data_IF_473290824824
#
_entry.id   IF_473290824824
#
_cell.length_a   1.000
_cell.length_b   1.000
_cell.length_c   1.000
_cell.angle_alpha   90.00
_cell.angle_beta   90.00
_cell.angle_gamma   90.00
#
_symmetry.space_group_name_H-M   'P 1'
#
loop_
_entity.id
_entity.type
_entity.pdbx_description
1 polymer ?
#
# COMPACT_ATOMS: atom_id res chain seq x y z
N UNK A 1 -36.84 -16.40 -15.41
CA UNK A 1 -35.94 -16.47 -13.97
C UNK A 1 -36.02 -15.25 -13.35
N UNK A 2 -36.12 -14.31 -12.50
CA UNK A 2 -35.37 -13.36 -12.61
C UNK A 2 -34.93 -12.43 -11.43
N UNK A 3 -33.86 -12.24 -12.14
CA UNK A 3 -32.00 -11.39 -11.15
C UNK A 3 -32.93 -10.72 -10.10
N UNK A 4 -32.71 -10.53 -9.11
CA UNK A 4 -33.18 -9.57 -7.92
C UNK A 4 -33.02 -7.82 -8.40
N UNK A 5 -31.61 -7.89 -9.27
CA UNK A 5 -31.21 -6.57 -9.65
C UNK A 5 -30.33 -6.90 -11.04
N UNK A 6 -30.46 -5.80 -12.19
CA UNK A 6 -29.41 -6.33 -12.97
C UNK A 6 -29.33 -4.51 -13.82
N UNK A 7 -27.93 -4.27 -14.09
CA UNK A 7 -27.79 -2.71 -14.89
C UNK A 7 -28.48 -3.29 -15.77
N UNK A 8 -29.04 -2.20 -16.67
CA UNK A 8 -29.51 -1.80 -17.80
C UNK A 8 -28.20 -1.45 -18.87
N UNK A 9 -28.33 -1.10 -19.66
CA UNK A 9 -27.27 -1.09 -21.07
C UNK A 9 -26.82 0.73 -20.56
N UNK A 10 -28.00 1.27 -20.35
CA UNK A 10 -27.21 3.03 -20.17
C UNK A 10 -26.41 2.71 -18.87
N UNK A 11 -27.16 2.51 -17.75
CA UNK A 11 -26.38 2.43 -16.28
C UNK A 11 -24.64 1.99 -16.54
N UNK A 12 -24.68 0.54 -17.42
CA UNK A 12 -23.49 0.00 -17.66
C UNK A 12 -22.58 0.71 -18.33
N UNK A 13 -22.89 1.81 -19.52
CA UNK A 13 -21.92 2.96 -19.86
C UNK A 13 -21.43 3.75 -19.06
N UNK A 14 -22.09 4.20 -18.38
CA UNK A 14 -21.61 5.00 -16.93
C UNK A 14 -20.94 4.29 -16.18
N UNK A 15 -20.28 3.00 -16.33
CA UNK A 15 -19.52 2.63 -15.48
C UNK A 15 -18.46 1.60 -16.24
N UNK A 16 -18.09 2.14 -17.30
CA UNK A 16 -17.30 1.79 -18.16
C UNK A 16 -17.32 0.54 -18.54
N UNK A 17 -18.60 -0.50 -18.57
CA UNK A 17 -19.04 -1.92 -18.80
C UNK A 17 -19.30 -2.26 -19.81
N UNK A 18 -19.35 -3.65 -20.42
CA UNK A 18 -19.66 -3.40 -22.07
C UNK A 18 -21.09 -3.62 -22.10
N UNK A 19 -22.01 -3.59 -23.11
CA UNK A 19 -23.80 -3.77 -22.88
C UNK A 19 -23.66 -4.92 -23.44
N UNK A 20 -25.00 -5.55 -22.52
CA UNK A 20 -25.37 -7.18 -23.23
C UNK A 20 -26.07 -7.01 -24.11
N UNK A 21 -25.86 -7.56 -25.42
CA UNK A 21 -26.30 -7.58 -26.74
C UNK A 21 -26.98 -8.31 -26.26
N UNK A 22 -28.62 -8.29 -27.46
CA UNK A 22 -29.67 -8.74 -27.66
C UNK A 22 -30.05 -10.47 -28.02
N UNK A 23 -28.76 -10.71 -28.78
CA UNK A 23 -28.67 -12.47 -29.01
C UNK A 23 -28.13 -13.05 -27.80
N UNK A 24 -27.57 -12.15 -26.56
CA UNK A 24 -26.81 -12.85 -25.95
C UNK A 24 -28.20 -13.51 -24.85
N UNK A 25 -28.14 -14.92 -24.58
CA UNK A 25 -28.67 -15.48 -23.83
C UNK A 25 -28.49 -15.38 -22.14
N UNK A 26 -29.35 -15.57 -21.22
CA UNK A 26 -28.81 -15.12 -19.74
C UNK A 26 -29.47 -16.60 -19.34
N UNK A 27 -28.41 -17.17 -18.57
CA UNK A 27 -28.47 -18.54 -17.79
C UNK A 27 -27.76 -18.51 -16.37
N UNK A 28 -29.30 -18.77 -15.99
CA UNK A 28 -28.97 -19.46 -14.31
C UNK A 28 -27.60 -20.33 -14.20
N UNK A 29 -26.57 -20.38 -13.36
CA UNK A 29 -25.35 -21.34 -12.82
C UNK A 29 -25.70 -21.35 -11.54
N UNK A 30 -25.59 -20.85 -10.70
CA UNK A 30 -26.18 -21.21 -9.21
C UNK A 30 -27.12 -19.80 -8.77
N UNK A 31 -27.47 -20.26 -7.51
CA UNK A 31 -28.40 -19.23 -6.97
C UNK A 31 -27.99 -17.95 -7.02
N UNK A 32 -27.02 -17.28 -6.98
CA UNK A 32 -26.45 -16.05 -7.13
C UNK A 32 -25.43 -15.84 -8.43
N UNK A 33 -25.50 -16.98 -9.47
CA UNK A 33 -24.15 -17.11 -10.34
C UNK A 33 -25.00 -16.74 -11.80
N UNK A 34 -25.02 -15.80 -12.47
CA UNK A 34 -25.44 -15.53 -13.74
C UNK A 34 -24.56 -15.75 -15.02
N UNK A 35 -24.47 -16.38 -16.00
CA UNK A 35 -23.95 -16.18 -17.21
C UNK A 35 -24.81 -15.67 -18.42
N UNK A 36 -23.93 -14.55 -19.36
CA UNK A 36 -24.64 -14.15 -20.62
C UNK A 36 -24.14 -15.15 -21.07
N UNK A 37 -24.55 -16.24 -22.14
CA UNK A 37 -23.70 -16.73 -23.61
C UNK A 37 -24.04 -15.79 -24.61
N UNK A 38 -23.21 -16.33 -25.94
CA UNK A 38 -23.48 -16.03 -27.07
C UNK A 38 -22.71 -17.62 -27.55
N UNK A 39 -23.54 -18.02 -28.27
CA UNK A 39 -23.66 -19.50 -28.28
C UNK A 39 -23.25 -20.62 -27.07
N UNK A 40 -22.16 -21.08 -26.87
CA UNK A 40 -21.40 -21.80 -26.22
C UNK A 40 -20.44 -21.20 -25.50
N UNK A 41 -20.37 -19.90 -25.79
CA UNK A 41 -19.50 -18.92 -24.76
C UNK A 41 -19.98 -17.93 -24.15
N UNK A 42 -19.37 -18.40 -23.15
CA UNK A 42 -19.47 -16.95 -21.87
C UNK A 42 -19.28 -15.89 -21.93
N UNK A 43 -19.89 -14.92 -22.02
CA UNK A 43 -19.30 -13.34 -22.67
C UNK A 43 -19.30 -12.42 -21.23
N UNK A 44 -20.36 -12.85 -20.04
CA UNK A 44 -20.45 -12.04 -18.99
C UNK A 44 -21.10 -12.87 -17.90
N UNK A 45 -20.23 -12.51 -16.48
CA UNK A 45 -20.69 -12.83 -15.27
C UNK A 45 -21.39 -12.23 -14.91
N UNK A 46 -22.75 -12.12 -13.70
CA UNK A 46 -22.99 -11.30 -13.00
C UNK A 46 -23.35 -11.99 -11.52
N UNK A 47 -22.69 -11.70 -10.75
CA UNK A 47 -23.18 -12.57 -9.42
C UNK A 47 -23.93 -11.17 -8.38
N UNK A 48 -25.34 -11.79 -7.95
CA UNK A 48 -26.60 -10.85 -7.40
C UNK A 48 -26.65 -11.62 -6.12
N UNK A 49 -27.18 -10.67 -5.07
CA UNK A 49 -27.90 -11.20 -3.26
C UNK A 49 -28.26 -9.78 -3.48
N UNK A 50 -28.85 -10.01 -2.18
CA UNK A 50 -29.83 -8.79 -1.12
C UNK A 50 -28.51 -7.53 -0.99
N UNK A 51 -27.49 -7.92 -1.02
CA UNK A 51 -26.63 -7.20 -0.31
C UNK A 51 -25.05 -7.03 -1.23
N UNK A 52 -25.22 -7.48 -2.33
CA UNK A 52 -24.23 -7.79 -3.34
C UNK A 52 -24.65 -7.65 -4.74
N UNK A 53 -23.67 -7.08 -5.85
CA UNK A 53 -23.90 -6.94 -6.56
C UNK A 53 -21.93 -7.28 -7.88
N UNK A 54 -21.71 -7.93 -8.44
CA UNK A 54 -20.78 -8.24 -9.24
C UNK A 54 -20.93 -8.28 -10.78
N UNK A 55 -20.27 -7.45 -11.55
CA UNK A 55 -20.31 -7.48 -13.02
C UNK A 55 -19.39 -7.43 -13.80
N UNK A 56 -18.58 -8.74 -14.69
CA UNK A 56 -17.48 -8.71 -15.10
C UNK A 56 -17.45 -9.43 -16.55
N UNK A 57 -17.01 -8.88 -17.52
CA UNK A 57 -16.36 -9.45 -18.51
C UNK A 57 -15.71 -10.88 -18.89
N UNK A 58 -16.21 -12.00 -19.79
CA UNK A 58 -15.82 -13.27 -19.65
C UNK A 58 -15.72 -13.11 -21.31
N UNK A 59 -14.62 -14.38 -21.47
CA UNK A 59 -14.52 -15.19 -23.29
C UNK A 59 -13.98 -16.95 -22.87
N UNK A 60 -15.35 -17.05 -22.10
CA UNK A 60 -15.20 -18.68 -21.69
C UNK A 60 -15.73 -19.41 -22.17
N UNK A 61 -15.33 -20.80 -23.73
CA UNK A 61 -15.50 -21.64 -24.17
C UNK A 61 -16.14 -22.66 -23.14
N UNK A 62 -17.17 -22.74 -23.91
CA UNK A 62 -17.53 -24.58 -23.45
C UNK A 62 -18.15 -25.24 -24.12
N UNK A 63 -18.66 -26.79 -24.08
CA UNK A 63 -19.03 -27.58 -24.78
C UNK A 63 -20.29 -27.69 -25.91
N UNK A 64 -20.48 -27.87 -26.36
CA UNK A 64 -21.96 -27.81 -27.42
C UNK A 64 -23.02 -26.99 -26.98
N UNK A 65 -23.34 -28.37 -25.47
CA UNK A 65 -24.62 -28.35 -24.55
C UNK A 65 -24.01 -27.49 -23.63
N UNK A 66 -23.17 -26.36 -23.22
CA UNK A 66 -22.62 -25.77 -22.55
C UNK A 66 -22.45 -26.69 -20.74
N UNK A 67 -22.55 -28.27 -20.96
CA UNK A 67 -22.02 -28.95 -19.97
C UNK A 67 -20.57 -28.90 -19.66
N UNK A 68 -19.57 -28.49 -20.36
CA UNK A 68 -17.90 -28.71 -20.24
C UNK A 68 -17.52 -27.43 -20.64
N UNK A 69 -16.21 -27.11 -20.01
CA UNK A 69 -14.98 -26.13 -20.22
C UNK A 69 -13.88 -26.34 -21.33
N UNK A 70 -13.91 -25.78 -22.52
CA UNK A 70 -12.35 -26.20 -22.93
C UNK A 70 -11.02 -25.70 -22.52
N UNK A 71 -10.21 -26.56 -21.88
CA UNK A 71 -9.04 -26.59 -21.44
C UNK A 71 -8.16 -25.24 -22.27
N UNK A 72 -7.81 -24.39 -21.00
CA UNK A 72 -6.72 -23.33 -21.37
C UNK A 72 -5.44 -23.51 -21.23
N UNK A 73 -5.10 -24.48 -20.69
CA UNK A 73 -3.99 -25.24 -20.52
C UNK A 73 -2.95 -26.17 -21.71
N UNK A 74 -2.01 -26.05 -22.35
CA UNK A 74 -1.58 -26.64 -23.34
C UNK A 74 -1.79 -28.49 -22.37
N UNK A 75 -2.25 -28.70 -21.48
CA UNK A 75 -2.05 -30.50 -21.07
C UNK A 75 -3.90 -30.64 -21.65
N UNK A 76 -4.57 -29.90 -22.51
CA UNK A 76 -5.62 -30.26 -23.39
C UNK A 76 -6.71 -31.06 -22.47
N UNK A 77 -6.87 -30.90 -20.58
CA UNK A 77 -8.15 -31.48 -20.23
C UNK A 77 -9.15 -30.71 -20.25
N UNK A 78 -10.51 -31.51 -20.70
CA UNK A 78 -11.92 -30.88 -20.44
C UNK A 78 -12.04 -31.19 -19.06
N UNK A 79 -12.91 -29.51 -18.87
CA UNK A 79 -13.13 -29.65 -17.27
C UNK A 79 -14.73 -29.96 -17.54
N UNK A 80 -15.51 -30.46 -16.77
CA UNK A 80 -16.94 -30.26 -16.04
C UNK A 80 -17.22 -28.84 -16.03
N UNK A 81 -18.30 -28.37 -16.43
CA UNK A 81 -19.22 -27.07 -15.80
C UNK A 81 -19.01 -26.73 -14.86
N UNK A 82 -18.60 -26.59 -13.99
CA UNK A 82 -19.14 -26.65 -12.09
C UNK A 82 -18.58 -25.62 -11.50
N UNK A 83 -19.44 -25.44 -9.99
CA UNK A 83 -18.00 -24.53 -9.19
C UNK A 83 -16.67 -24.03 -9.55
N UNK A 84 -15.88 -25.27 -9.26
CA UNK A 84 -14.40 -25.29 -9.46
C UNK A 84 -14.08 -25.03 -10.90
N UNK A 85 -14.85 -25.07 -11.95
CA UNK A 85 -14.72 -24.75 -13.07
C UNK A 85 -14.69 -23.23 -13.35
N UNK A 86 -15.77 -22.56 -12.63
CA UNK A 86 -15.90 -21.69 -12.48
C UNK A 86 -15.14 -20.37 -12.29
N UNK A 87 -14.50 -20.90 -11.09
CA UNK A 87 -13.36 -20.17 -10.30
C UNK A 87 -12.29 -20.13 -11.34
N UNK A 88 -11.89 -20.98 -12.54
CA UNK A 88 -10.91 -21.18 -13.14
C UNK A 88 -11.18 -19.95 -14.34
N UNK A 89 -12.32 -19.06 -13.89
CA UNK A 89 -12.18 -18.30 -15.06
C UNK A 89 -11.27 -17.03 -14.72
N UNK A 90 -10.79 -16.20 -16.42
CA UNK A 90 -10.06 -15.41 -16.38
C UNK A 90 -10.79 -14.22 -17.16
N UNK A 91 -11.09 -13.24 -16.14
CA UNK A 91 -12.69 -11.99 -16.65
C UNK A 91 -11.29 -10.93 -17.21
N UNK A 92 -11.79 -10.27 -17.60
CA UNK A 92 -10.71 -8.80 -18.48
C UNK A 92 -11.92 -7.82 -18.50
N UNK A 93 -11.14 -6.87 -18.81
CA UNK A 93 -11.76 -5.97 -19.07
C UNK A 93 -12.32 -5.09 -17.70
N UNK A 94 -12.89 -4.09 -17.87
CA UNK A 94 -13.74 -3.00 -16.60
C UNK A 94 -15.10 -3.84 -15.77
N UNK A 95 -15.04 -4.09 -15.09
CA UNK A 95 -16.08 -4.53 -14.05
C UNK A 95 -16.64 -3.66 -12.75
N UNK A 96 -17.29 -4.01 -12.21
CA UNK A 96 -18.08 -3.34 -11.41
C UNK A 96 -18.28 -4.54 -10.08
N UNK A 97 -18.28 -3.57 -8.81
CA UNK A 97 -18.79 -4.53 -7.46
C UNK A 97 -19.23 -3.60 -6.73
N UNK A 98 -20.15 -4.15 -6.26
CA UNK A 98 -21.11 -3.30 -4.75
C UNK A 98 -21.47 -3.72 -3.72
N UNK A 99 -20.91 -3.86 -2.80
CA UNK A 99 -20.72 -4.81 -1.47
C UNK A 99 -21.10 -3.94 -0.13
N UNK A 100 -21.81 -4.60 0.73
CA UNK A 100 -21.55 -4.43 2.34
C UNK A 100 -20.59 -3.31 2.60
N UNK A 101 -19.34 -3.36 2.25
CA UNK A 101 -18.31 -2.84 2.48
C UNK A 101 -17.82 -1.09 1.54
N UNK A 102 -18.40 -1.68 0.29
CA UNK A 102 -17.58 -1.01 -0.35
C UNK A 102 -18.39 -0.66 -2.03
N UNK A 103 -18.21 0.21 -3.27
CA UNK A 103 -18.14 0.20 -4.43
C UNK A 103 -16.57 0.31 -5.19
N UNK A 104 -16.31 -0.30 -6.06
CA UNK A 104 -15.33 -0.46 -6.82
C UNK A 104 -16.06 -0.40 -8.52
N UNK A 105 -15.38 0.30 -9.24
CA UNK A 105 -15.19 0.29 -10.85
C UNK A 105 -13.91 0.00 -11.31
N UNK A 106 -13.22 -0.92 -11.96
CA UNK A 106 -11.97 -1.23 -11.68
C UNK A 106 -11.88 -1.82 -12.93
N UNK A 107 -10.41 -2.51 -14.11
CA UNK A 107 -10.45 -3.45 -14.77
C UNK A 107 -9.30 -4.33 -14.65
N UNK A 108 -10.12 -5.65 -15.10
CA UNK A 108 -8.24 -6.90 -14.70
C UNK A 108 -7.33 -6.98 -15.79
N UNK A 109 -8.04 -6.26 -16.74
CA UNK A 109 -6.55 -6.06 -18.06
C UNK A 109 -5.51 -5.65 -17.76
N UNK A 110 -6.30 -4.36 -16.64
CA UNK A 110 -4.95 -3.26 -16.66
C UNK A 110 -4.42 -3.17 -15.25
N UNK A 111 -5.47 -3.81 -14.54
CA UNK A 111 -4.70 -3.94 -12.73
C UNK A 111 -4.84 -2.84 -12.33
N UNK A 112 -6.02 -1.79 -12.97
CA UNK A 112 -6.32 -0.52 -12.23
C UNK A 112 -7.60 0.09 -11.68
N UNK A 113 -7.42 0.72 -11.03
CA UNK A 113 -8.62 0.99 -10.34
C UNK A 113 -9.40 2.68 -11.11
N UNK A 114 -10.20 2.79 -11.10
CA UNK A 114 -11.30 3.65 -11.74
C UNK A 114 -11.55 4.75 -10.39
N UNK A 115 -12.29 4.06 -9.70
CA UNK A 115 -13.38 4.98 -8.57
C UNK A 115 -13.31 3.87 -7.49
N UNK A 116 -12.45 4.09 -6.21
CA UNK A 116 -13.45 3.56 -5.27
C UNK A 116 -14.22 4.37 -3.82
N UNK A 117 -15.04 3.35 -3.40
CA UNK A 117 -15.74 4.50 -2.11
C UNK A 117 -15.54 3.24 -1.55
N UNK A 118 -15.39 3.49 0.32
CA UNK A 118 -15.63 2.75 1.57
C UNK A 118 -17.04 2.90 2.15
N UNK A 119 -17.92 2.41 2.63
CA UNK A 119 -19.37 2.60 2.89
C UNK A 119 -18.83 2.30 4.75
N UNK A 120 -19.39 2.94 5.61
CA UNK A 120 -19.06 2.68 6.97
C UNK A 120 -19.91 1.49 7.75
N UNK A 121 -19.44 0.01 8.06
CA UNK A 121 -19.79 -0.69 8.56
C UNK A 121 -20.78 -1.13 9.11
N UNK A 122 -21.32 0.56 9.80
CA UNK A 122 -22.36 0.21 10.45
C UNK A 122 -23.76 0.36 9.76
N UNK A 123 -23.64 0.18 8.70
CA UNK A 123 -24.98 0.36 7.63
C UNK A 123 -25.67 -0.82 7.04
N UNK A 124 -26.34 -1.22 6.96
CA UNK A 124 -26.63 -2.47 6.27
C UNK A 124 -27.28 -2.08 5.03
N UNK A 125 -25.96 -2.10 4.07
CA UNK A 125 -26.20 -1.81 2.66
C UNK A 125 -26.91 -2.69 1.79
N UNK A 126 -27.72 -2.35 1.06
CA UNK A 126 -28.81 -3.22 -0.06
C UNK A 126 -28.63 -3.01 -1.47
N UNK A 127 -29.17 -3.67 -2.24
CA UNK A 127 -29.22 -3.03 -3.43
C UNK A 127 -30.14 -2.24 -3.62
N UNK A 128 -30.99 -1.96 -2.77
CA UNK A 128 -31.75 -0.43 -3.10
C UNK A 128 -31.15 1.08 -3.10
N UNK A 129 -29.85 0.60 -2.03
CA UNK A 129 -28.63 1.59 -1.75
C UNK A 129 -28.00 1.92 -3.11
N UNK A 130 -27.15 0.49 -3.73
CA UNK A 130 -26.74 0.44 -5.18
C UNK A 130 -27.82 1.49 -6.51
N UNK A 131 -28.67 0.94 -6.29
CA UNK A 131 -29.88 1.74 -7.11
C UNK A 131 -29.55 3.33 -6.77
N UNK A 132 -30.29 4.01 -5.60
CA UNK A 132 -30.04 5.24 -5.13
C UNK A 132 -28.14 5.53 -5.62
N UNK A 133 -27.23 4.53 -4.96
CA UNK A 133 -25.77 5.57 -5.92
C UNK A 133 -26.02 5.40 -6.98
N UNK A 134 -26.40 4.42 -8.33
CA UNK A 134 -26.28 4.60 -9.10
C UNK A 134 -26.91 5.28 -10.05
N UNK A 135 -27.99 6.03 -9.33
CA UNK A 135 -28.91 7.03 -10.09
C UNK A 135 -28.11 8.80 -9.08
N UNK A 136 -27.36 8.36 -8.31
CA UNK A 136 -26.73 9.84 -8.06
C UNK A 136 -25.46 10.23 -8.73
N UNK A 137 -24.55 8.75 -9.23
CA UNK A 137 -23.36 8.62 -10.35
C UNK A 137 -23.77 9.19 -11.08
N UNK A 138 -25.08 8.75 -11.83
CA UNK A 138 -25.32 9.37 -13.40
C UNK A 138 -25.79 10.60 -13.21
N UNK A 139 -26.45 11.12 -12.38
CA UNK A 139 -27.07 12.69 -12.64
C UNK A 139 -25.66 13.38 -12.09
N UNK A 140 -24.55 13.27 -11.77
CA UNK A 140 -23.47 13.50 -11.16
C UNK A 140 -22.06 13.72 -12.51
N UNK A 141 -22.65 12.63 -13.23
CA UNK A 141 -21.57 12.70 -14.22
C UNK A 141 -21.72 13.92 -15.33
N UNK A 142 -20.67 14.15 -15.72
CA UNK A 142 -20.40 14.99 -16.64
C UNK A 142 -19.81 14.30 -18.12
N UNK A 143 -20.16 15.02 -19.14
CA UNK A 143 -19.46 14.03 -20.43
C UNK A 143 -17.74 14.03 -20.36
N UNK A 144 -17.14 14.94 -19.54
CA UNK A 144 -15.47 14.99 -19.47
C UNK A 144 -15.48 13.89 -18.44
N UNK A 145 -15.90 13.08 -17.60
CA UNK A 145 -16.38 11.70 -16.91
C UNK A 145 -16.91 10.45 -17.64
N UNK A 146 -17.33 10.71 -18.37
CA UNK A 146 -18.03 9.90 -19.91
C UNK A 146 -16.47 9.98 -20.77
N UNK A 147 -15.84 10.75 -21.10
CA UNK A 147 -14.76 10.41 -21.72
C UNK A 147 -13.42 10.02 -20.95
N UNK A 148 -13.46 10.14 -19.60
CA UNK A 148 -12.28 9.41 -18.76
C UNK A 148 -12.31 8.01 -18.38
N UNK A 149 -13.91 7.65 -18.03
CA UNK A 149 -14.56 6.39 -18.07
C UNK A 149 -13.96 5.67 -19.74
N UNK A 150 -14.67 6.22 -20.72
CA UNK A 150 -14.10 4.91 -22.27
C UNK A 150 -13.07 4.99 -22.63
N UNK A 151 -11.75 6.10 -22.16
CA UNK A 151 -10.21 5.78 -22.00
C UNK A 151 -10.14 5.04 -21.03
N UNK A 152 -10.76 5.51 -19.73
CA UNK A 152 -9.96 4.17 -18.96
C UNK A 152 -10.27 2.40 -19.24
N UNK A 153 -11.58 2.17 -19.94
CA UNK A 153 -12.24 1.35 -20.39
C UNK A 153 -11.36 0.35 -21.74
N UNK A 154 -10.94 1.31 -21.99
CA UNK A 154 -10.03 1.30 -23.59
C UNK A 154 -8.34 1.09 -23.53
N UNK A 155 -7.74 1.46 -21.98
CA UNK A 155 -6.28 1.23 -21.89
C UNK A 155 -6.01 0.05 -22.10
N UNK A 156 -4.45 -0.09 -22.24
CA UNK A 156 -3.85 -1.35 -22.87
C UNK A 156 -3.02 -1.48 -21.44
N UNK A 157 -3.11 -2.67 -20.91
CA UNK A 157 -1.93 -2.72 -19.74
C UNK A 157 -0.56 -2.51 -20.26
N UNK A 158 0.21 -1.68 -19.32
CA UNK A 158 1.62 -1.07 -19.33
C UNK A 158 1.91 -1.11 -18.08
N UNK A 159 3.76 -1.25 -18.16
CA UNK A 159 4.30 -1.27 -16.78
C UNK A 159 5.09 0.35 -16.49
N UNK A 160 4.99 0.82 -15.86
CA UNK A 160 5.26 2.49 -15.83
C UNK A 160 6.54 2.02 -15.12
N UNK A 161 7.47 3.03 -15.29
CA UNK A 161 8.97 3.27 -14.37
C UNK A 161 8.99 4.27 -13.41
N UNK A 162 9.69 4.02 -12.38
CA UNK A 162 9.42 4.54 -11.03
C UNK A 162 10.23 4.61 -10.20
N UNK A 163 11.02 5.85 -9.49
CA UNK A 163 12.08 5.46 -8.82
C UNK A 163 12.08 6.34 -7.76
N UNK A 164 13.24 6.21 -6.56
CA UNK A 164 12.83 7.56 -5.40
C UNK A 164 13.49 8.35 -5.25
N UNK A 165 12.46 9.42 -5.33
CA UNK A 165 12.96 10.86 -5.61
C UNK A 165 11.59 11.18 -6.23
N UNK A 166 10.63 10.58 -7.16
CA UNK A 166 9.48 10.38 -7.91
C UNK A 166 8.33 10.61 -7.10
N UNK A 167 7.64 12.03 -7.81
CA UNK A 167 6.49 12.47 -7.37
C UNK A 167 5.67 11.74 -8.16
N UNK A 168 4.22 11.62 -7.61
CA UNK A 168 3.03 10.72 -7.78
C UNK A 168 2.03 11.71 -7.81
N UNK A 169 0.58 11.35 -8.09
CA UNK A 169 -0.23 11.91 -8.14
C UNK A 169 -1.24 10.32 -8.35
N UNK A 170 -2.66 10.69 -7.46
CA UNK A 170 -3.38 9.41 -7.40
C UNK A 170 -4.78 9.61 -7.04
N UNK A 171 -5.73 9.19 -7.42
CA UNK A 171 -7.21 9.20 -7.51
C UNK A 171 -7.33 9.25 -5.89
N UNK A 172 -7.88 10.46 -5.27
CA UNK A 172 -8.99 10.38 -3.90
C UNK A 172 -10.47 10.66 -4.38
N UNK A 173 -10.70 10.92 -4.91
CA UNK A 173 -12.05 10.79 -5.68
C UNK A 173 -12.39 10.90 -7.18
N UNK A 174 -13.66 10.90 -7.61
CA UNK A 174 -14.21 10.74 -9.13
C UNK A 174 -13.45 11.73 -9.73
N UNK A 175 -13.06 12.88 -8.85
CA UNK A 175 -12.23 14.61 -9.37
C UNK A 175 -11.12 14.77 -8.73
N UNK A 176 -10.85 14.16 -7.73
CA UNK A 176 -9.74 14.63 -6.97
C UNK A 176 -8.41 14.12 -6.78
N UNK A 177 -7.59 14.91 -7.23
CA UNK A 177 -6.07 14.06 -7.28
C UNK A 177 -5.26 14.45 -5.42
N UNK A 178 -4.55 13.66 -5.18
CA UNK A 178 -3.85 13.56 -4.03
C UNK A 178 -2.09 13.49 -4.38
N UNK A 179 -1.33 13.79 -3.77
CA UNK A 179 -0.10 13.96 -4.38
C UNK A 179 0.79 13.32 -3.16
N UNK A 180 2.07 12.59 -3.88
CA UNK A 180 2.92 11.76 -2.61
C UNK A 180 4.35 12.22 -3.26
N UNK A 181 5.11 11.25 -3.10
CA UNK A 181 6.88 11.01 -3.00
C UNK A 181 7.31 9.82 -2.94
N UNK A 182 7.55 9.33 -3.50
CA UNK A 182 8.48 7.87 -3.40
C UNK A 182 9.90 7.94 -2.77
N UNK A 183 9.83 7.67 -1.47
CA UNK A 183 10.94 8.17 -0.66
C UNK A 183 12.09 6.95 -0.68
N UNK A 184 11.92 5.58 -0.88
CA UNK A 184 12.63 4.32 -0.72
C UNK A 184 12.22 2.97 -1.56
N UNK A 185 13.17 2.27 -2.49
CA UNK A 185 12.94 1.58 -2.74
C UNK A 185 13.37 -0.19 -2.41
N UNK A 186 12.50 -0.08 -1.41
CA UNK A 186 12.93 -1.03 -1.01
C UNK A 186 13.27 -2.57 -1.41
N UNK A 187 12.44 -2.71 -2.58
CA UNK A 187 12.86 -3.81 -3.36
C UNK A 187 14.25 -3.73 -4.18
N UNK A 188 14.77 -2.60 -4.70
CA UNK A 188 16.17 -2.89 -4.48
C UNK A 188 17.56 -3.22 -3.66
N UNK A 189 16.71 -2.89 -2.31
CA UNK A 189 17.77 -3.58 -0.78
C UNK A 189 17.58 -4.96 -0.98
N UNK A 190 16.67 -5.28 -1.44
CA UNK A 190 16.85 -7.03 -1.62
C UNK A 190 17.44 -7.85 -2.45
N UNK A 191 18.44 -6.92 -3.16
CA UNK A 191 19.23 -6.99 -4.42
C UNK A 191 20.92 -6.98 -3.20
N UNK A 192 21.25 -6.57 -2.04
CA UNK A 192 21.94 -6.31 -1.49
C UNK A 192 22.18 -7.53 -0.15
N UNK A 193 23.82 -8.60 -0.24
CA UNK A 193 23.49 -9.56 0.58
C UNK A 193 23.70 -8.88 2.21
N UNK A 194 24.51 -7.71 1.93
CA UNK A 194 24.23 -7.58 3.53
C UNK A 194 23.06 -7.23 4.29
N UNK A 195 21.92 -6.58 3.10
CA UNK A 195 20.56 -6.27 3.72
C UNK A 195 20.09 -7.22 3.70
N UNK A 196 20.12 -8.63 3.21
CA UNK A 196 19.47 -10.11 3.44
C UNK A 196 20.04 -10.50 4.63
N UNK A 197 21.49 -10.51 5.37
CA UNK A 197 22.16 -11.04 6.74
C UNK A 197 21.10 -10.55 7.61
N UNK A 198 20.89 -9.97 7.82
CA UNK A 198 20.14 -9.74 8.89
C UNK A 198 18.39 -9.85 9.01
N UNK A 199 18.04 -10.74 9.77
CA UNK A 199 17.01 -11.49 10.02
C UNK A 199 16.01 -10.65 10.44
N UNK A 200 16.25 -9.85 11.33
CA UNK A 200 15.60 -9.42 12.33
C UNK A 200 14.81 -7.38 11.77
N UNK A 201 15.41 -7.51 10.14
CA UNK A 201 15.40 -6.14 9.39
C UNK A 201 14.11 -6.16 8.96
N UNK A 202 13.08 -5.52 9.56
CA UNK A 202 11.22 -5.77 9.32
C UNK A 202 10.84 -5.14 8.27
N UNK A 203 12.66 -4.12 7.04
CA UNK A 203 11.99 -4.20 5.89
C UNK A 203 12.50 -5.07 4.96
N UNK A 204 13.01 -6.22 5.35
CA UNK A 204 13.39 -7.05 4.79
C UNK A 204 12.11 -8.48 4.65
N UNK A 205 11.89 -8.26 5.57
CA UNK A 205 10.20 -9.02 5.50
C UNK A 205 8.89 -8.71 5.28
N UNK A 206 9.26 -7.65 4.42
CA UNK A 206 8.04 -6.75 3.97
C UNK A 206 7.56 -7.70 2.77
N UNK A 207 6.54 -8.01 2.29
CA UNK A 207 5.82 -9.06 1.10
C UNK A 207 6.15 -7.90 -0.29
N UNK A 208 6.29 -8.94 -0.83
CA UNK A 208 6.33 -8.09 -2.65
C UNK A 208 7.46 -7.41 -3.08
N UNK A 209 7.26 -6.49 -2.80
CA UNK A 209 8.31 -5.08 -3.78
C UNK A 209 7.80 -3.86 -3.02
N UNK A 210 8.10 -3.61 -1.60
CA UNK A 210 7.49 -2.74 -1.32
C UNK A 210 8.13 -1.17 -1.69
N UNK A 211 7.52 -0.17 -1.54
CA UNK A 211 7.88 0.84 -1.67
C UNK A 211 7.83 2.07 -0.52
N UNK A 212 8.36 3.23 0.50
CA UNK A 212 8.48 3.80 0.89
C UNK A 212 7.54 5.13 0.79
N UNK A 213 6.72 5.52 0.75
CA UNK A 213 5.99 6.62 0.12
C UNK A 213 5.61 7.99 1.65
N UNK A 214 5.40 8.86 1.78
CA UNK A 214 4.72 9.99 1.71
C UNK A 214 3.48 10.66 1.03
N UNK A 215 2.51 11.00 1.39
CA UNK A 215 1.34 11.88 0.53
C UNK A 215 1.60 12.76 1.66
N UNK A 216 1.16 13.82 0.40
CA UNK A 216 1.54 15.76 1.20
C UNK A 216 -0.15 16.12 1.18
N UNK A 217 0.16 16.75 1.98
CA UNK A 217 -1.82 17.52 2.54
C UNK A 217 -1.72 18.77 1.91
N UNK A 218 -1.88 18.42 0.24
CA UNK A 218 -2.45 18.76 -0.64
C UNK A 218 -3.57 18.02 -2.04
N UNK A 219 -4.67 18.74 -1.93
CA UNK A 219 -5.64 18.32 -3.22
C UNK A 219 -5.69 19.11 -3.99
N UNK A 220 -6.11 19.15 -5.13
CA UNK A 220 -6.36 19.01 -6.86
C UNK A 220 -7.33 18.91 -7.62
N UNK A 221 -7.88 19.27 -8.26
CA UNK A 221 -9.11 18.84 -9.46
C UNK A 221 -7.88 18.51 -10.74
N UNK A 222 -6.95 19.24 -10.45
CA UNK A 222 -5.72 18.94 -11.96
C UNK A 222 -4.77 18.02 -10.89
N UNK A 223 -3.77 17.17 -12.35
CA UNK A 223 -2.12 16.30 -11.85
C UNK A 223 -1.70 17.40 -12.02
N UNK A 224 -1.55 18.38 -12.89
CA UNK A 224 -0.64 19.48 -13.08
C UNK A 224 -0.42 20.40 -11.86
N UNK A 225 0.82 20.31 -10.86
CA UNK A 225 1.45 21.22 -10.10
C UNK A 225 2.80 21.25 -10.27
N UNK A 226 3.05 22.26 -9.30
CA UNK A 226 4.86 22.78 -9.24
C UNK A 226 5.13 21.49 -8.58
N UNK A 227 6.27 21.07 -8.65
CA UNK A 227 6.93 19.95 -8.14
C UNK A 227 7.75 20.83 -6.93
N UNK A 228 8.60 21.86 -7.02
CA UNK A 228 8.99 22.51 -5.94
C UNK A 228 8.48 23.06 -4.94
N UNK A 229 6.95 23.58 -5.43
CA UNK A 229 5.87 24.37 -4.19
C UNK A 229 5.40 22.99 -3.30
N UNK A 230 5.47 21.50 -4.09
CA UNK A 230 4.84 20.34 -3.63
C UNK A 230 5.55 19.92 -2.65
N UNK A 231 7.01 19.74 -3.14
CA UNK A 231 8.30 19.30 -1.96
C UNK A 231 7.93 20.26 -0.65
N UNK A 232 7.58 21.02 -0.67
CA UNK A 232 7.65 21.94 0.60
C UNK A 232 6.41 21.95 1.51
N UNK A 233 5.11 21.06 1.17
CA UNK A 233 3.85 21.05 1.45
C UNK A 233 4.38 20.01 2.93
N UNK A 234 3.17 19.99 3.79
CA UNK A 234 3.30 19.26 4.91
C UNK A 234 3.09 17.50 4.63
N UNK A 235 3.35 17.30 5.19
CA UNK A 235 2.60 15.41 4.37
C UNK A 235 2.16 14.44 6.03
N UNK A 236 1.38 13.57 5.52
CA UNK A 236 1.38 12.20 6.10
C UNK A 236 2.63 11.76 6.63
N UNK A 237 2.86 10.98 7.50
CA UNK A 237 3.76 9.84 7.77
C UNK A 237 3.70 8.84 7.07
N UNK A 238 4.93 8.15 7.12
CA UNK A 238 5.77 7.62 5.62
C UNK A 238 4.94 6.59 5.76
N UNK A 239 4.47 5.63 5.02
CA UNK A 239 3.84 4.41 4.61
C UNK A 239 4.75 3.45 3.66
N UNK A 240 4.74 1.74 3.55
CA UNK A 240 4.93 0.60 3.13
C UNK A 240 3.91 0.85 2.30
N UNK A 241 4.18 0.94 1.13
CA UNK A 241 2.74 0.69 -0.02
C UNK A 241 3.41 -0.64 -1.37
N UNK A 242 2.73 -1.63 -1.43
CA UNK A 242 3.72 -2.05 -2.32
C UNK A 242 3.41 -1.50 -3.97
N UNK A 243 4.28 -2.05 -4.90
CA UNK A 243 5.06 -0.83 -6.17
C UNK A 243 3.73 -1.12 -7.08
N UNK A 244 2.76 -2.52 -6.73
CA UNK A 244 1.79 -1.74 -8.10
C UNK A 244 1.26 -1.13 -8.75
N UNK A 245 0.54 0.07 -7.75
CA UNK A 245 0.21 0.98 -7.94
C UNK A 245 0.81 2.18 -9.08
N UNK A 246 2.00 1.93 -9.01
CA UNK A 246 2.97 2.51 -9.46
C UNK A 246 3.26 1.56 -10.91
N UNK A 247 3.50 0.67 -10.87
CA UNK A 247 3.81 -0.28 -11.78
C UNK A 247 2.45 -0.25 -13.04
N UNK A 248 1.97 -0.37 -12.61
CA UNK A 248 0.68 -0.48 -13.81
C UNK A 248 0.14 0.84 -14.02
N UNK A 249 0.52 2.21 -13.27
CA UNK A 249 0.52 3.39 -13.94
C UNK A 249 -1.43 3.95 -12.87
N UNK A 250 -1.90 3.46 -11.82
CA UNK A 250 -2.54 3.99 -11.21
C UNK A 250 -2.48 5.11 -10.33
N UNK A 251 -1.02 5.19 -9.70
CA UNK A 251 -0.54 6.21 -9.54
C UNK A 251 0.44 6.58 -10.13
N UNK A 252 0.04 7.80 -10.78
CA UNK A 252 1.03 8.22 -11.89
C UNK A 252 1.94 9.40 -11.68
N UNK A 253 3.20 8.98 -12.07
CA UNK A 253 4.66 9.90 -12.10
C UNK A 253 4.42 11.11 -12.95
N UNK A 254 4.79 12.76 -12.01
CA UNK A 254 4.70 13.64 -12.17
C UNK A 254 6.27 14.18 -13.06
N UNK A 255 6.79 13.66 -12.00
CA UNK A 255 8.36 14.37 -12.18
C UNK A 255 9.45 13.36 -11.27
N UNK A 256 10.23 14.26 -10.92
CA UNK A 256 11.65 13.66 -10.26
C UNK A 256 12.27 14.85 -9.67
N UNK A 257 12.31 15.16 -8.15
CA UNK A 257 13.66 15.70 -8.11
C UNK A 257 14.75 15.32 -6.70
N UNK A 258 15.57 15.29 -6.64
CA UNK A 258 16.41 15.21 -5.43
C UNK A 258 15.82 14.98 -3.92
N UNK A 259 15.48 13.74 -3.65
CA UNK A 259 15.55 14.15 -1.70
C UNK A 259 16.43 14.96 -1.06
N UNK A 260 15.74 15.26 -0.60
CA UNK A 260 16.51 16.23 0.25
C UNK A 260 16.36 15.81 1.81
N UNK A 261 17.35 15.86 2.81
CA UNK A 261 17.86 15.09 4.09
C UNK A 261 15.93 15.92 5.36
N UNK A 262 15.67 17.06 4.44
CA UNK A 262 14.44 16.82 5.65
C UNK A 262 13.31 16.20 4.96
N UNK A 263 13.25 16.25 3.86
CA UNK A 263 12.41 15.20 3.33
C UNK A 263 12.14 13.86 2.98
N UNK A 264 13.39 13.27 4.00
CA UNK A 264 14.05 11.72 3.70
C UNK A 264 13.27 11.20 5.01
N UNK A 265 12.28 10.92 5.55
CA UNK A 265 12.05 11.11 6.97
C UNK A 265 11.03 9.11 6.54
N UNK A 266 11.56 8.85 7.68
CA UNK A 266 11.16 7.32 7.98
C UNK A 266 10.00 6.72 8.79
N UNK A 267 9.46 5.51 9.05
CA UNK A 267 8.75 5.11 10.20
C UNK A 267 9.56 4.35 10.88
N UNK A 268 8.81 4.26 11.79
CA UNK A 268 10.12 3.36 13.06
C UNK A 268 9.06 2.35 13.49
N UNK A 269 10.05 1.66 13.84
CA UNK A 269 9.26 -0.14 14.18
C UNK A 269 9.88 -0.61 15.43
N UNK A 270 9.78 -0.90 16.86
CA UNK A 270 10.31 -1.11 17.68
C UNK A 270 9.48 -2.60 18.17
N UNK A 271 10.15 -3.72 18.17
CA UNK A 271 9.78 -5.38 18.66
C UNK A 271 10.34 -6.25 18.97
N UNK A 272 10.16 -7.39 19.75
CA UNK A 272 11.03 -8.32 20.06
C UNK A 272 11.57 -9.11 18.78
N UNK A 273 12.35 -9.70 18.62
CA UNK A 273 12.82 -10.52 17.13
C UNK A 273 11.90 -11.61 16.82
N UNK A 274 11.95 -10.91 15.59
CA UNK A 274 11.08 -11.79 14.50
C UNK A 274 11.76 -13.32 14.23
N UNK A 275 12.80 -13.30 14.50
CA UNK A 275 13.97 -14.37 14.23
C UNK A 275 13.85 -15.30 15.20
N UNK A 276 13.35 -16.88 14.71
CA UNK A 276 13.69 -17.94 15.34
C UNK A 276 14.62 -18.25 16.19
N UNK A 277 16.22 -18.21 15.10
CA UNK A 277 16.93 -17.93 15.89
C UNK A 277 17.68 -17.31 16.76
N UNK A 278 17.18 -16.03 16.80
CA UNK A 278 17.61 -15.10 17.54
C UNK A 278 16.23 -14.52 18.36
N UNK A 279 15.77 -15.16 19.28
CA UNK A 279 14.65 -14.96 19.92
C UNK A 279 14.60 -14.06 21.96
N UNK A 280 16.06 -13.95 21.47
CA UNK A 280 16.81 -13.42 23.03
C UNK A 280 17.47 -11.54 22.71
N UNK A 281 16.60 -10.89 21.76
CA UNK A 281 16.83 -9.62 20.96
C UNK A 281 15.80 -9.21 20.89
N UNK A 282 15.74 -7.89 21.30
CA UNK A 282 14.68 -6.76 20.64
C UNK A 282 15.68 -5.77 19.86
N UNK A 283 14.64 -4.81 18.73
CA UNK A 283 15.45 -4.71 17.26
C UNK A 283 14.36 -3.39 17.57
N UNK A 284 14.84 -2.27 17.23
CA UNK A 284 14.59 -0.84 16.86
C UNK A 284 15.09 -0.54 14.77
N UNK A 285 13.78 -0.57 14.39
CA UNK A 285 14.44 -0.08 12.83
C UNK A 285 13.72 1.34 12.69
N UNK A 286 14.62 2.20 12.07
CA UNK A 286 14.19 3.61 11.48
C UNK A 286 14.68 3.57 10.56
N UNK A 287 13.55 3.70 9.41
CA UNK A 287 14.36 3.60 7.39
C UNK A 287 15.34 2.36 7.94
N UNK A 288 16.64 2.69 7.28
CA UNK A 288 17.82 2.15 7.01
C UNK A 288 18.41 1.77 8.58
N UNK A 289 18.20 2.75 9.75
CA UNK A 289 19.45 2.57 10.80
C UNK A 289 18.49 1.16 11.34
N UNK A 290 19.81 0.19 12.03
CA UNK A 290 18.99 -0.86 12.35
C UNK A 290 19.98 -1.00 13.71
N UNK A 291 19.29 -1.31 15.18
CA UNK A 291 19.77 -1.66 16.01
C UNK A 291 19.16 -3.06 16.40
N UNK A 292 20.20 -3.15 17.50
CA UNK A 292 19.46 -4.51 18.34
C UNK A 292 20.03 -4.69 19.69
N UNK A 293 19.24 -4.39 20.61
CA UNK A 293 19.44 -4.80 22.60
C UNK A 293 18.95 -6.10 23.12
N UNK A 294 19.43 -6.28 23.74
CA UNK A 294 18.92 -8.01 24.38
C UNK A 294 17.57 -7.92 25.02
N UNK A 295 16.73 -9.01 24.59
CA UNK A 295 15.59 -8.85 25.01
C UNK A 295 14.94 -8.56 26.54
N UNK A 296 15.75 -9.06 27.33
CA UNK A 296 16.14 -9.05 28.84
C UNK A 296 15.85 -6.89 29.16
N UNK A 297 16.67 -6.17 28.21
CA UNK A 297 16.99 -4.73 28.77
C UNK A 297 15.39 -4.09 28.26
N UNK A 298 15.26 -4.46 26.66
CA UNK A 298 14.22 -4.54 26.13
C UNK A 298 12.58 -4.46 26.79
N UNK A 299 12.87 -5.47 27.54
CA UNK A 299 11.54 -5.87 28.59
C UNK A 299 12.13 -5.09 30.00
N UNK A 300 12.97 -4.72 30.74
CA UNK A 300 12.79 -4.14 31.68
C UNK A 300 12.52 -2.50 31.37
N UNK A 301 12.68 -2.07 29.92
CA UNK A 301 12.15 -0.71 29.10
C UNK A 301 11.00 -0.20 29.54
N UNK A 302 10.28 -1.85 28.65
CA UNK A 302 8.68 -1.72 28.26
C UNK A 302 8.03 -1.23 29.44
N UNK A 303 8.24 -2.41 30.77
CA UNK A 303 7.59 -2.33 32.09
C UNK A 303 7.76 -0.94 32.61
N UNK A 304 9.11 -0.27 32.63
CA UNK A 304 9.48 1.30 33.34
C UNK A 304 8.44 1.87 32.39
N UNK A 305 7.85 1.85 31.46
CA UNK A 305 7.32 2.80 30.41
C UNK A 305 5.77 2.58 30.61
N UNK A 306 5.11 1.43 30.82
CA UNK A 306 3.69 0.48 31.41
C UNK A 306 3.28 0.61 30.07
N UNK A 307 4.04 0.21 28.89
CA UNK A 307 3.85 -0.55 27.70
C UNK A 307 3.54 -2.45 27.80
N UNK A 308 2.89 -2.71 26.60
CA UNK A 308 3.16 -4.08 25.92
C UNK A 308 4.13 -3.90 25.15
N UNK A 309 5.09 -5.30 25.02
CA UNK A 309 5.94 -5.30 24.40
C UNK A 309 5.79 -5.44 22.38
N UNK A 310 4.98 -5.27 21.80
CA UNK A 310 4.46 -4.94 20.77
C UNK A 310 4.15 -3.92 20.62
N UNK A 311 3.69 -3.11 21.50
CA UNK A 311 2.81 -2.06 21.10
C UNK A 311 3.58 -0.28 20.33
N UNK A 312 4.92 -1.14 20.16
CA UNK A 312 5.60 -0.07 19.54
C UNK A 312 5.79 -0.43 18.12
N UNK A 313 5.62 -1.50 17.97
CA UNK A 313 5.86 -1.99 16.49
C UNK A 313 5.05 -1.26 15.17
N UNK A 314 5.21 -0.98 14.78
CA UNK A 314 4.64 -0.31 13.17
C UNK A 314 5.46 -0.40 12.20
N UNK A 315 4.92 -1.75 11.38
CA UNK A 315 5.35 -1.99 10.24
C UNK A 315 4.29 -3.30 9.24
N UNK A 316 4.32 -3.13 8.17
CA UNK A 316 3.42 -3.55 7.34
C UNK A 316 2.97 -2.85 6.14
N UNK A 317 2.81 -3.41 4.98
CA UNK A 317 2.55 -3.13 3.76
C UNK A 317 1.22 -2.81 3.47
N UNK A 318 0.99 -1.96 2.79
CA UNK A 318 -0.83 -1.53 1.91
C UNK A 318 -0.59 -1.39 0.48
N UNK A 319 -2.38 -2.12 0.26
CA UNK A 319 -1.69 -2.58 -0.65
C UNK A 319 -2.63 -1.06 -1.63
N UNK A 320 -3.04 -0.30 -0.92
CA UNK A 320 -3.58 1.01 -1.28
C UNK A 320 -3.04 2.09 -0.38
N UNK A 321 -2.75 3.29 -0.84
CA UNK A 321 -2.60 4.62 -0.39
C UNK A 321 -3.12 4.96 1.12
N UNK A 322 -3.02 5.27 2.32
CA UNK A 322 -3.56 5.57 3.05
C UNK A 322 -3.34 6.84 3.27
N UNK A 323 -4.58 6.95 3.19
CA UNK A 323 -5.04 8.56 3.14
C UNK A 323 -6.39 9.14 4.08
N UNK A 324 -6.07 8.02 5.28
CA UNK A 324 -6.75 8.62 6.82
C UNK A 324 -6.80 9.94 7.16
N UNK A 325 -7.89 10.97 7.25
CA UNK A 325 -8.28 11.88 7.25
C UNK A 325 -7.26 13.17 6.77
N UNK A 326 -7.27 12.99 5.86
CA UNK A 326 -6.04 13.39 4.87
C UNK A 326 -6.55 15.20 4.77
N UNK A 327 -8.09 14.94 4.53
CA UNK A 327 -8.86 16.51 4.29
C UNK A 327 -8.74 17.12 5.32
N UNK A 328 -8.93 16.70 6.76
CA UNK A 328 -8.86 17.49 8.00
C UNK A 328 -7.34 17.97 8.68
N UNK A 329 -6.34 16.77 8.02
CA UNK A 329 -5.19 17.09 8.09
C UNK A 329 -4.31 18.44 7.50
N UNK A 330 -4.96 18.44 6.34
CA UNK A 330 -4.83 19.96 5.68
C UNK A 330 -5.40 21.14 6.08
N UNK A 331 -6.64 20.91 7.11
CA UNK A 331 -7.39 22.09 7.64
C UNK A 331 -6.73 22.54 9.07
N UNK A 332 -5.98 21.69 9.47
CA UNK A 332 -5.30 21.03 10.64
C UNK A 332 -4.11 21.86 10.70
N UNK A 333 -3.45 21.79 9.14
CA UNK A 333 -2.13 21.58 9.01
C UNK A 333 -0.93 21.20 9.84
N UNK A 334 -1.48 20.01 10.29
CA UNK A 334 -0.73 19.16 11.46
C UNK A 334 -1.15 17.49 10.90
N UNK A 335 -0.56 16.57 11.38
CA UNK A 335 -0.90 15.27 11.20
C UNK A 335 -1.89 14.78 13.20
N UNK A 336 -2.37 15.50 13.50
CA UNK A 336 -3.13 15.41 14.76
C UNK A 336 -4.64 14.52 14.48
N UNK A 337 -5.47 14.88 13.21
CA UNK A 337 -6.59 13.80 13.17
C UNK A 337 -6.30 12.90 12.17
N UNK A 338 -4.64 12.68 11.81
CA UNK A 338 -4.63 10.93 10.89
C UNK A 338 -4.27 10.21 12.63
N UNK A 339 -3.69 10.87 13.69
CA UNK A 339 -2.79 9.94 14.83
C UNK A 339 -3.94 9.19 15.65
N UNK A 340 -5.38 10.24 15.90
CA UNK A 340 -6.31 9.42 16.30
C UNK A 340 -6.87 8.01 15.81
N UNK A 341 -6.34 7.71 14.70
CA UNK A 341 -6.27 6.17 14.37
C UNK A 341 -5.69 5.37 14.86
N UNK A 342 -4.88 5.47 15.83
CA UNK A 342 -3.29 4.78 16.32
C UNK A 342 -4.45 5.07 17.40
N UNK A 343 -4.31 6.20 18.58
CA UNK A 343 -4.71 6.28 19.88
C UNK A 343 -6.05 5.23 20.04
N UNK A 344 -7.19 5.19 19.21
CA UNK A 344 -8.12 4.43 19.60
C UNK A 344 -7.66 2.82 19.65
N UNK A 345 -6.58 2.32 18.85
CA UNK A 345 -6.09 1.18 19.03
C UNK A 345 -5.03 0.83 20.54
N UNK A 346 -4.37 2.01 21.31
CA UNK A 346 -3.85 1.88 22.15
C UNK A 346 -2.10 1.23 22.03
N UNK A 347 -1.56 1.44 20.48
CA UNK A 347 -0.87 1.64 20.04
C UNK A 347 0.26 2.69 19.80
N UNK A 348 0.93 2.98 20.69
CA UNK A 348 1.88 4.04 20.59
C UNK A 348 2.81 4.21 19.30
N UNK A 349 2.57 5.09 18.61
CA UNK A 349 3.84 5.36 17.41
C UNK A 349 4.44 6.15 17.27
N UNK A 350 5.93 5.97 17.61
CA UNK A 350 7.10 7.01 17.67
C UNK A 350 6.95 8.17 17.07
N UNK A 351 6.38 8.21 16.00
CA UNK A 351 6.38 9.25 14.92
C UNK A 351 5.41 10.57 15.45
N UNK A 352 4.10 9.86 15.91
CA UNK A 352 3.06 11.07 16.69
C UNK A 352 3.94 11.62 18.03
N UNK A 353 4.21 13.21 17.24
CA UNK A 353 4.88 13.89 18.41
C UNK A 353 4.07 14.13 19.59
N UNK A 354 2.74 13.48 20.10
CA UNK A 354 2.54 13.21 21.80
C UNK A 354 2.88 12.13 22.19
N UNK A 355 3.74 11.37 21.44
CA UNK A 355 4.38 10.19 22.40
C UNK A 355 6.35 10.49 22.43
N UNK A 356 6.63 11.87 22.32
CA UNK A 356 7.87 12.60 22.55
C UNK A 356 9.44 11.88 23.51
N UNK A 357 8.65 12.00 24.59
CA UNK A 357 9.19 11.55 25.36
C UNK A 357 9.40 9.83 25.59
N UNK A 358 7.76 9.16 25.00
CA UNK A 358 8.68 7.68 24.88
C UNK A 358 9.53 7.37 23.70
N UNK A 359 9.34 8.31 22.59
CA UNK A 359 10.57 7.93 21.54
C UNK A 359 11.78 7.99 21.91
N UNK A 360 12.38 9.90 23.06
CA UNK A 360 13.60 10.04 24.00
C UNK A 360 14.41 8.89 24.68
N UNK A 361 13.17 8.02 25.41
CA UNK A 361 13.66 6.60 26.01
C UNK A 361 13.84 5.77 25.58
N UNK A 362 13.15 5.16 24.13
CA UNK A 362 13.25 4.11 24.01
C UNK A 362 14.48 4.33 22.67
N UNK A 363 14.91 5.56 22.25
CA UNK A 363 15.80 6.01 21.10
C UNK A 363 17.11 6.05 21.71
N UNK A 364 17.23 6.52 22.75
CA UNK A 364 18.35 6.38 24.38
C UNK A 364 19.04 4.70 25.01
N UNK A 365 17.77 3.86 24.69
CA UNK A 365 18.21 2.22 24.70
C UNK A 365 18.70 2.09 23.63
N UNK A 366 18.38 2.28 22.64
CA UNK A 366 19.10 1.95 21.33
C UNK A 366 20.25 2.62 20.97
N UNK A 367 20.70 3.42 21.91
CA UNK A 367 21.92 4.57 21.30
C UNK A 367 21.43 5.06 20.08
N UNK A 368 20.27 6.02 19.66
CA UNK A 368 20.31 6.75 19.03
C UNK A 368 19.34 7.58 19.66
N UNK A 369 18.95 9.10 18.92
CA UNK A 369 18.88 10.36 19.62
C UNK A 369 17.60 10.93 18.91
N UNK A 370 16.58 11.10 19.99
CA UNK A 370 15.24 11.24 19.33
C UNK A 370 15.15 12.62 19.06
N UNK A 371 16.19 13.74 19.21
CA UNK A 371 16.22 14.91 18.58
C UNK A 371 17.03 15.13 17.81
N UNK A 372 17.15 14.31 17.35
CA UNK A 372 17.99 14.55 15.70
C UNK A 372 16.86 13.89 14.53
N UNK A 373 16.99 14.51 13.38
CA UNK A 373 16.77 14.07 12.29
C UNK A 373 16.92 12.47 11.90
N UNK A 374 16.55 12.25 10.82
CA UNK A 374 16.34 10.69 10.15
C UNK A 374 17.80 10.81 9.67
N UNK A 375 18.23 11.40 9.02
CA UNK A 375 19.48 11.87 8.12
C UNK A 375 20.58 11.95 9.19
N UNK A 376 20.79 12.32 10.35
CA UNK A 376 21.64 12.97 11.16
C UNK A 376 22.11 11.86 12.19
N UNK A 377 20.79 11.08 12.34
CA UNK A 377 21.20 9.75 12.58
C UNK A 377 21.79 8.58 12.34
N UNK A 378 21.19 8.77 10.63
CA UNK A 378 22.07 8.16 9.62
C UNK A 378 23.31 7.90 9.14
N UNK A 379 24.07 9.31 9.30
CA UNK A 379 25.45 9.72 9.29
C UNK A 379 26.09 9.30 10.31
N UNK A 380 25.39 9.64 11.61
CA UNK A 380 26.28 8.93 12.86
C UNK A 380 26.74 7.80 12.54
N UNK A 381 25.51 6.67 12.03
CA UNK A 381 25.45 5.35 11.98
C UNK A 381 26.61 4.69 11.41
N UNK A 382 26.66 5.22 9.78
CA UNK A 382 27.58 5.39 8.88
C UNK A 382 29.08 5.64 9.19
N UNK A 383 29.32 6.99 9.98
CA UNK A 383 30.50 7.44 10.53
C UNK A 383 31.06 6.22 11.72
N UNK A 384 30.16 5.56 12.58
CA UNK A 384 30.55 4.29 13.88
C UNK A 384 30.77 3.15 13.11
N UNK A 385 30.49 2.56 11.84
CA UNK A 385 30.40 1.52 11.12
C UNK A 385 31.69 1.25 10.68
N UNK A 386 32.12 2.56 9.80
CA UNK A 386 33.29 3.37 9.22
C UNK A 386 34.88 2.85 10.43
N UNK A 387 34.65 3.82 11.65
CA UNK A 387 35.94 3.70 12.37
C UNK A 387 35.86 2.19 12.43
N UNK A 388 34.59 1.53 13.07
CA UNK A 388 34.85 0.20 13.91
C UNK A 388 35.37 -0.92 12.71
N UNK A 389 35.10 -0.66 10.94
CA UNK A 389 35.55 -1.09 10.06
C UNK A 389 37.15 -0.73 10.33
N UNK A 390 37.97 0.13 9.96
CA UNK A 390 39.19 0.18 10.44
C UNK A 390 39.87 -0.02 11.63
N UNK A 391 39.53 0.12 13.09
CA UNK A 391 39.91 -0.61 13.97
C UNK A 391 40.26 -2.17 13.78
N UNK A 392 39.42 -2.89 13.05
CA UNK A 392 39.03 -4.23 12.97
C UNK A 392 40.40 -4.21 11.97
N UNK A 393 40.31 -3.33 10.89
CA UNK A 393 41.62 -3.53 9.79
C UNK A 393 42.93 -3.21 10.48
N UNK A 394 42.88 -2.36 11.70
CA UNK A 394 44.23 -2.32 12.45
C UNK A 394 44.25 -3.38 12.93
N UNK A 395 43.56 -3.81 13.61
CA UNK A 395 44.14 -5.24 14.53
C UNK A 395 44.06 -6.33 13.71
N UNK A 396 43.68 -6.40 12.66
CA UNK A 396 44.27 -7.56 11.59
C UNK A 396 45.30 -7.62 11.25
N UNK A 397 45.57 -5.95 10.90
CA UNK A 397 47.25 -5.57 10.65
C UNK A 397 47.79 -5.34 11.58
N UNK A 398 47.73 -6.10 12.59
CA UNK A 398 48.64 -6.09 13.65
C UNK A 398 48.82 -4.57 14.21
N UNK A 399 48.30 -3.29 14.31
CA UNK A 399 48.41 -1.85 14.49
C UNK A 399 47.61 -2.19 16.03
N UNK A 400 47.83 -2.31 16.52
CA UNK A 400 47.19 -2.50 18.16
C UNK A 400 48.22 -0.98 18.91
N UNK A 401 46.89 -0.24 19.41
CA UNK A 401 47.79 0.58 20.13
C UNK A 401 47.73 0.44 21.80
N UNK A 402 48.07 0.22 22.54
CA UNK A 402 47.43 0.63 24.11
C UNK A 402 46.45 0.80 24.35
N UNK A 403 45.76 0.51 24.63
CA UNK A 403 43.79 0.34 25.71
C UNK A 403 44.01 2.22 26.42
N UNK A 404 44.60 2.51 27.23
CA UNK A 404 44.78 3.57 27.88
C UNK A 404 45.44 4.90 27.12
N UNK A 405 46.43 4.80 26.00
CA UNK A 405 46.59 5.90 25.22
C UNK A 405 45.35 5.67 24.58
N UNK A 406 44.93 4.95 23.84
CA UNK A 406 43.31 5.44 22.88
C UNK A 406 42.29 5.73 23.53
N UNK A 407 41.78 5.70 25.42
CA UNK A 407 41.01 6.34 25.74
C UNK A 407 41.80 7.61 26.63
N UNK A 408 43.08 8.11 26.48
CA UNK A 408 43.72 9.16 26.57
C UNK A 408 43.46 10.07 25.68
N UNK A 409 43.38 9.29 24.41
CA UNK A 409 42.98 10.50 23.16
C UNK A 409 42.01 10.47 23.07
N UNK A 410 40.90 9.71 23.38
CA UNK A 410 39.33 9.91 23.07
C UNK A 410 39.18 10.99 24.21
N UNK A 411 39.37 10.93 25.69
CA UNK A 411 39.01 12.17 26.55
C UNK A 411 39.44 13.30 26.09
N UNK A 412 40.65 13.68 25.55
CA UNK A 412 41.41 14.58 25.21
C UNK A 412 40.63 15.22 23.93
N UNK A 413 40.19 14.53 23.03
CA UNK A 413 39.34 14.85 21.80
C UNK A 413 37.59 15.51 22.16
N UNK A 414 37.24 14.69 22.86
CA UNK A 414 36.13 14.83 23.21
C UNK A 414 35.75 15.44 24.65
N UNK A 415 36.62 16.61 25.17
CA UNK A 415 37.11 16.72 26.65
C UNK A 415 36.21 16.92 28.19
N UNK A 416 36.68 15.04 28.16
CA UNK A 416 36.20 14.51 29.23
C UNK A 416 37.55 14.12 29.85
#
# INVERSE_FOLDING_TARGET
MNLIFELNNEQRKYLGLIPVEEHWELVKFDDNIYHYFEGDTIKKEITVSENYYHESELNEKTAENRTMILPKTKRGKIKKFNYTAVQSFSPFGTYFTFSTDLVIIANYTTQRTYYSESFPKSENITIDDLKKWLDKWIEETTEEDLKEIEEFKNTKRKHCKFKEGDFFAFKLSRREWGFGRILLDVAKLHKDENFKKNKNYGLAHLMGKPLIIKVYHKISDTKNIDLEELSRCHALPPQAVMDNIFYYGEAVILGNLPLRPEENDMFISVSESISATDPDIAYLQYGLIYKEIPLSDYLKLIKELNIGPQTLRREGIGFVIDTYKLKECIEAKSNSPFWEKYNKKNVPDLKNPDHIELKRKVFKAFGLDADKSYEENLKAESHFNDELEKGYADMQAGRTRNVNEVFADIRKDYGL
#
